data_IF_684492606018
#
_entry.id   IF_684492606018
#
_cell.length_a   1.000
_cell.length_b   1.000
_cell.length_c   1.000
_cell.angle_alpha   90.00
_cell.angle_beta   90.00
_cell.angle_gamma   90.00
#
_symmetry.space_group_name_H-M   'P 1'
#
loop_
_entity.id
_entity.type
_entity.pdbx_description
1 polymer ?
#
# COMPACT_ATOMS: atom_id res chain seq x y z
N UNK A 1 7.09 0.28 12.91
CA UNK A 1 6.08 1.06 13.77
C UNK A 1 5.82 2.37 13.21
N UNK A 2 4.57 2.46 13.42
CA UNK A 2 3.80 3.61 12.70
C UNK A 2 3.69 4.67 13.75
N UNK A 3 4.37 5.87 14.27
CA UNK A 3 4.41 7.06 14.81
C UNK A 3 4.30 8.21 14.81
N UNK A 4 4.18 9.65 15.19
CA UNK A 4 4.53 10.93 14.98
C UNK A 4 6.42 10.97 15.08
N UNK A 5 7.07 11.46 14.46
CA UNK A 5 8.50 11.40 13.98
C UNK A 5 8.54 12.89 14.41
N UNK A 6 8.89 13.74 14.93
CA UNK A 6 9.54 14.79 15.10
C UNK A 6 10.10 15.41 13.76
N UNK A 7 9.90 16.87 13.15
CA UNK A 7 10.52 17.09 11.82
C UNK A 7 10.01 16.59 10.47
N UNK A 8 9.10 15.29 10.63
CA UNK A 8 8.27 14.74 9.48
C UNK A 8 6.64 14.86 9.78
N UNK A 9 6.10 14.67 8.69
CA UNK A 9 4.67 15.40 8.50
C UNK A 9 3.81 13.93 7.15
N UNK A 10 2.57 13.52 7.51
CA UNK A 10 1.80 12.97 7.07
C UNK A 10 1.60 13.01 5.40
N UNK A 11 1.75 12.60 4.54
CA UNK A 11 1.38 13.36 3.05
C UNK A 11 0.31 12.42 2.94
N UNK A 12 -0.80 12.18 2.17
CA UNK A 12 -1.55 11.38 1.53
C UNK A 12 -1.17 11.18 -0.09
N UNK A 13 -0.86 10.07 -0.47
CA UNK A 13 -0.66 9.67 -1.74
C UNK A 13 -1.44 8.46 -2.52
N UNK A 14 -1.61 8.53 -3.47
CA UNK A 14 -2.35 7.46 -4.32
C UNK A 14 -1.18 7.21 -5.35
N UNK A 15 -0.77 5.60 -5.63
CA UNK A 15 0.14 5.29 -6.60
C UNK A 15 0.05 4.24 -7.55
N UNK A 16 -1.64 4.81 -7.86
CA UNK A 16 -1.92 3.78 -9.05
C UNK A 16 -3.51 4.40 -9.78
N UNK A 17 -2.95 5.12 -10.67
CA UNK A 17 -3.93 5.75 -11.60
C UNK A 17 -3.84 5.54 -13.14
N UNK A 18 -4.92 5.39 -13.76
CA UNK A 18 -4.78 5.32 -15.34
C UNK A 18 -5.54 6.81 -15.86
N UNK A 19 -5.16 6.76 -17.16
CA UNK A 19 -5.93 8.31 -17.59
C UNK A 19 -6.00 7.71 -19.43
N UNK A 20 -6.46 8.36 -19.85
CA UNK A 20 -6.53 8.59 -21.49
C UNK A 20 -5.36 8.20 -22.47
N UNK A 21 -4.31 8.23 -21.77
CA UNK A 21 -2.78 7.68 -22.69
C UNK A 21 -3.23 5.76 -22.30
N UNK A 22 -3.93 5.03 -21.75
CA UNK A 22 -4.47 3.72 -21.80
C UNK A 22 -5.95 3.31 -21.62
N UNK A 23 -6.49 3.05 -20.48
CA UNK A 23 -7.86 3.14 -20.74
C UNK A 23 -8.48 3.69 -19.51
N UNK A 24 -8.28 4.59 -19.04
CA UNK A 24 -8.80 5.69 -17.63
C UNK A 24 -9.30 6.54 -18.75
N UNK A 25 -10.77 7.21 -18.01
CA UNK A 25 -11.73 7.94 -18.77
C UNK A 25 -11.36 9.31 -18.91
N UNK A 26 -10.58 9.75 -18.06
CA UNK A 26 -10.19 11.23 -17.75
C UNK A 26 -8.57 11.44 -18.36
N UNK A 27 -8.37 12.59 -18.39
CA UNK A 27 -7.03 13.13 -19.14
C UNK A 27 -6.18 13.18 -18.14
N UNK A 28 -4.63 13.16 -17.98
CA UNK A 28 -3.65 13.58 -17.03
C UNK A 28 -4.37 14.82 -16.08
N UNK A 29 -4.58 15.89 -17.01
CA UNK A 29 -5.16 17.10 -16.19
C UNK A 29 -5.90 16.98 -15.45
N UNK A 30 -6.99 16.35 -15.75
CA UNK A 30 -8.27 15.81 -15.22
C UNK A 30 -8.00 14.64 -13.99
N UNK A 31 -7.18 13.89 -14.17
CA UNK A 31 -7.17 13.20 -13.09
C UNK A 31 -6.29 13.67 -11.98
N UNK A 32 -4.95 15.00 -12.25
CA UNK A 32 -4.64 15.43 -11.22
C UNK A 32 -5.30 16.11 -10.77
N UNK A 33 -6.11 17.02 -11.39
CA UNK A 33 -6.99 18.29 -10.66
C UNK A 33 -8.23 17.44 -9.47
N UNK A 34 -8.59 16.02 -10.22
CA UNK A 34 -9.48 15.63 -9.14
C UNK A 34 -8.88 15.18 -7.70
N UNK A 35 -7.31 14.41 -8.11
CA UNK A 35 -6.87 13.81 -6.92
C UNK A 35 -6.36 14.85 -5.62
N UNK A 36 -6.41 16.10 -6.36
CA UNK A 36 -5.89 17.64 -5.50
C UNK A 36 -7.26 18.35 -4.86
N UNK A 37 -8.21 18.23 -5.87
CA UNK A 37 -9.38 18.63 -4.59
C UNK A 37 -10.01 17.78 -3.71
N UNK A 38 -9.57 16.48 -3.66
CA UNK A 38 -9.50 15.23 -2.43
C UNK A 38 -8.29 15.26 -1.36
N UNK A 39 -7.29 16.35 -1.54
CA UNK A 39 -6.93 16.93 -0.60
C UNK A 39 -5.57 15.79 -0.13
N UNK A 40 -5.14 15.52 -1.65
CA UNK A 40 -3.95 14.39 -2.21
C UNK A 40 -2.41 15.31 -2.46
N UNK A 41 -1.44 15.09 -1.51
CA UNK A 41 -0.36 15.65 -1.95
C UNK A 41 -0.03 14.80 -2.62
N UNK A 42 0.21 13.84 -3.15
CA UNK A 42 1.18 13.58 -4.22
C UNK A 42 0.44 12.23 -5.15
N UNK A 43 0.68 12.09 -6.35
CA UNK A 43 -0.06 11.84 -7.40
C UNK A 43 1.20 10.57 -8.27
N UNK A 44 0.73 9.06 -8.50
CA UNK A 44 1.68 8.71 -9.96
C UNK A 44 0.89 7.99 -10.51
N UNK A 45 0.60 8.79 -12.09
CA UNK A 45 -0.10 8.49 -13.30
C UNK A 45 1.13 7.13 -13.67
N UNK A 46 0.34 5.98 -13.62
CA UNK A 46 0.50 4.72 -13.85
C UNK A 46 -0.10 4.14 -15.15
N UNK A 47 -0.39 5.00 -16.19
CA UNK A 47 -1.01 3.89 -17.47
C UNK A 47 -0.58 3.38 -18.27
N UNK A 48 -1.20 1.61 -18.68
CA UNK A 48 -0.39 0.77 -18.74
C UNK A 48 0.43 0.55 -20.25
N UNK A 49 1.93 0.40 -20.09
CA UNK A 49 3.21 0.42 -20.83
C UNK A 49 3.05 1.43 -21.33
N UNK A 50 2.91 2.73 -20.53
CA UNK A 50 3.00 4.29 -20.99
C UNK A 50 3.35 5.18 -19.69
N UNK A 51 5.14 5.55 -20.01
CA UNK A 51 5.95 5.98 -19.11
C UNK A 51 5.36 7.38 -18.63
N UNK A 52 4.89 7.86 -17.73
CA UNK A 52 4.95 9.41 -16.89
C UNK A 52 6.41 10.23 -15.87
N UNK A 53 6.84 11.15 -16.42
CA UNK A 53 7.87 11.21 -15.61
C UNK A 53 7.21 11.80 -14.17
N UNK A 54 8.58 12.17 -13.09
CA UNK A 54 8.07 12.92 -11.89
C UNK A 54 7.80 14.59 -12.45
N UNK A 55 7.13 15.02 -11.56
CA UNK A 55 6.76 16.93 -12.25
C UNK A 55 6.16 17.27 -11.04
N UNK A 56 6.30 18.53 -11.22
CA UNK A 56 5.05 19.31 -10.15
C UNK A 56 3.88 19.80 -11.15
N UNK A 57 2.51 18.96 -10.47
CA UNK A 57 1.19 19.56 -11.40
C UNK A 57 0.31 20.35 -10.07
N UNK A 58 0.21 21.21 -10.70
CA UNK A 58 -1.60 22.07 -9.79
C UNK A 58 -0.57 22.05 -8.91
N UNK A 59 0.05 22.66 -8.45
CA UNK A 59 0.22 22.10 -6.17
C UNK A 59 0.50 20.67 -6.02
N UNK A 60 0.49 19.65 -6.80
CA UNK A 60 0.86 18.47 -6.16
C UNK A 60 1.59 17.66 -6.73
N UNK A 61 2.67 17.02 -5.85
CA UNK A 61 3.99 16.18 -5.98
C UNK A 61 3.34 15.34 -7.19
N UNK A 62 3.96 14.78 -8.37
CA UNK A 62 4.12 13.99 -8.94
C UNK A 62 5.10 13.12 -9.43
N UNK A 63 4.93 11.96 -9.05
CA UNK A 63 5.89 10.53 -9.08
C UNK A 63 5.91 10.11 -10.38
N UNK A 64 6.88 9.74 -10.90
CA UNK A 64 7.17 9.05 -12.22
C UNK A 64 6.11 7.32 -12.12
N UNK A 65 5.87 7.09 -12.89
CA UNK A 65 4.67 5.91 -12.68
C UNK A 65 4.65 5.54 -14.06
N UNK A 66 4.69 3.62 -14.32
CA UNK A 66 3.73 2.91 -15.19
C UNK A 66 3.31 1.74 -14.76
N UNK A 67 2.88 0.92 -15.32
CA UNK A 67 1.97 -0.38 -14.97
C UNK A 67 2.07 -1.28 -16.36
N UNK A 68 2.82 -2.66 -15.93
CA UNK A 68 3.16 -3.29 -16.66
C UNK A 68 2.25 -4.81 -16.37
N UNK A 69 1.58 -5.25 -17.07
CA UNK A 69 0.71 -6.52 -17.02
C UNK A 69 1.00 -7.54 -17.81
N UNK A 70 1.68 -8.73 -17.03
CA UNK A 70 1.97 -9.85 -17.65
C UNK A 70 1.05 -11.23 -17.40
N UNK A 71 1.39 -11.98 -18.30
CA UNK A 71 0.57 -13.78 -18.00
C UNK A 71 -0.74 -13.74 -18.75
N UNK A 72 -1.30 -14.70 -19.16
CA UNK A 72 -2.24 -15.17 -19.87
C UNK A 72 -3.45 -16.33 -19.09
N UNK A 73 -3.05 -16.68 -17.74
CA UNK A 73 -3.54 -17.86 -17.01
C UNK A 73 -2.93 -17.31 -15.38
N UNK A 74 -4.11 -17.30 -14.71
CA UNK A 74 -4.08 -16.67 -13.13
C UNK A 74 -3.66 -18.15 -12.44
N UNK A 75 -3.76 -19.78 -13.20
CA UNK A 75 -2.78 -20.50 -12.35
C UNK A 75 -1.51 -20.91 -12.75
N UNK A 76 -0.96 -20.48 -13.87
CA UNK A 76 0.39 -20.12 -14.21
C UNK A 76 0.97 -18.73 -13.34
N UNK A 77 0.09 -17.28 -13.55
CA UNK A 77 0.07 -16.22 -12.64
C UNK A 77 -0.37 -15.19 -13.61
N UNK A 78 -0.87 -14.11 -12.93
CA UNK A 78 -1.06 -13.30 -13.87
C UNK A 78 -0.68 -11.96 -13.14
N UNK A 79 0.39 -11.02 -13.35
CA UNK A 79 0.98 -10.13 -12.70
C UNK A 79 0.65 -8.67 -12.91
N UNK A 80 -0.04 -7.98 -12.18
CA UNK A 80 0.25 -6.24 -12.63
C UNK A 80 1.65 -6.10 -11.51
N UNK A 81 2.22 -4.72 -12.46
CA UNK A 81 3.36 -4.33 -11.81
C UNK A 81 3.47 -3.19 -11.82
N UNK A 82 3.43 -2.39 -10.72
CA UNK A 82 3.33 -0.71 -10.82
C UNK A 82 5.11 -0.31 -10.66
N UNK A 83 5.51 0.69 -11.54
CA UNK A 83 6.94 0.91 -11.42
C UNK A 83 6.75 2.41 -10.64
N UNK A 84 7.20 2.70 -9.42
CA UNK A 84 7.30 4.33 -9.27
C UNK A 84 8.40 4.70 -9.06
N UNK A 85 8.38 6.15 -9.30
CA UNK A 85 9.78 6.50 -8.89
C UNK A 85 10.86 6.59 -9.11
N UNK A 86 10.49 5.90 -10.51
CA UNK A 86 11.74 5.15 -11.56
C UNK A 86 12.81 6.81 -12.01
N UNK A 87 13.95 6.55 -11.98
CA UNK A 87 14.76 8.01 -12.81
C UNK A 87 14.47 8.05 -14.13
N UNK A 88 14.31 7.15 -14.86
CA UNK A 88 14.05 7.07 -16.64
C UNK A 88 13.41 5.88 -16.57
N UNK A 89 12.38 5.90 -17.79
CA UNK A 89 11.46 4.92 -18.36
C UNK A 89 12.27 3.48 -18.51
N UNK A 90 11.38 2.30 -17.92
CA UNK A 90 12.48 0.92 -17.69
C UNK A 90 13.04 0.29 -19.35
N UNK A 91 11.77 1.15 -20.71
CA UNK A 91 12.08 0.97 -21.78
C UNK A 91 11.54 -0.70 -22.22
N UNK A 92 10.81 -0.56 -21.42
CA UNK A 92 10.47 -2.51 -21.38
C UNK A 92 8.47 -2.15 -22.56
N UNK A 93 9.17 -2.92 -23.27
CA UNK A 93 7.97 -3.26 -24.39
C UNK A 93 6.88 -4.74 -24.45
N UNK A 94 5.65 -4.75 -25.12
CA UNK A 94 4.78 -6.08 -24.61
C UNK A 94 5.58 -6.95 -25.54
N UNK A 95 6.05 -6.79 -26.64
CA UNK A 95 6.95 -7.66 -27.50
C UNK A 95 8.33 -8.16 -26.81
N UNK A 96 8.57 -7.82 -26.05
CA UNK A 96 9.79 -8.58 -25.40
C UNK A 96 9.30 -9.72 -24.69
N UNK A 97 8.33 -10.14 -24.50
CA UNK A 97 7.64 -11.46 -23.95
C UNK A 97 8.34 -11.22 -22.67
N UNK A 98 8.64 -10.66 -21.96
CA UNK A 98 8.88 -10.73 -20.43
C UNK A 98 8.55 -10.97 -19.14
N UNK A 99 9.23 -12.06 -18.40
CA UNK A 99 8.05 -12.64 -17.38
C UNK A 99 8.65 -11.25 -16.08
N UNK A 100 7.41 -12.01 -15.27
CA UNK A 100 7.38 -11.27 -14.29
C UNK A 100 8.81 -10.35 -13.32
N UNK A 101 9.50 -11.75 -13.19
CA UNK A 101 10.55 -11.14 -12.35
C UNK A 101 11.58 -10.33 -13.21
N UNK A 102 11.35 -10.42 -14.50
CA UNK A 102 12.41 -9.67 -14.94
C UNK A 102 11.94 -7.88 -15.16
N UNK A 103 10.72 -7.81 -15.51
CA UNK A 103 10.20 -6.23 -14.98
C UNK A 103 10.59 -5.92 -13.60
N UNK A 104 10.53 -6.62 -12.56
CA UNK A 104 10.85 -5.91 -11.58
C UNK A 104 12.22 -6.03 -11.17
N UNK A 105 13.32 -6.76 -11.55
CA UNK A 105 14.95 -6.34 -11.84
C UNK A 105 14.70 -5.12 -12.77
N UNK A 106 13.91 -4.52 -13.68
CA UNK A 106 14.13 -3.90 -14.85
C UNK A 106 14.27 -2.41 -13.76
N UNK A 107 12.83 -2.41 -13.38
CA UNK A 107 11.95 -1.05 -12.34
C UNK A 107 12.91 -0.94 -11.33
N UNK A 108 13.63 -2.00 -10.76
CA UNK A 108 14.69 -1.86 -9.71
C UNK A 108 16.31 -1.58 -10.09
N UNK A 109 16.35 -1.62 -11.48
CA UNK A 109 17.70 -1.37 -12.23
C UNK A 109 17.67 0.48 -12.77
N UNK A 110 15.94 0.93 -12.84
CA UNK A 110 15.62 2.23 -13.21
C UNK A 110 15.65 3.21 -11.68
N UNK A 111 15.81 2.55 -10.80
CA UNK A 111 15.76 2.65 -9.59
C UNK A 111 14.46 2.83 -8.97
N UNK A 112 13.53 2.78 -9.53
CA UNK A 112 11.59 2.40 -9.45
C UNK A 112 11.64 1.72 -8.34
N UNK A 113 10.03 1.79 -7.34
CA UNK A 113 9.74 0.59 -6.33
C UNK A 113 9.44 0.03 -7.07
N UNK A 114 9.04 -1.35 -6.71
CA UNK A 114 8.46 -2.45 -7.69
C UNK A 114 7.24 -3.07 -6.38
N UNK A 115 5.88 -2.76 -7.24
CA UNK A 115 5.06 -2.77 -6.17
C UNK A 115 3.99 -3.79 -7.19
N UNK A 116 3.50 -4.83 -6.74
CA UNK A 116 2.61 -5.52 -7.20
C UNK A 116 1.08 -5.23 -6.62
N UNK A 117 0.39 -4.78 -7.74
CA UNK A 117 -0.92 -4.48 -8.08
C UNK A 117 -2.40 -5.45 -7.84
N UNK A 118 -3.19 -4.96 -6.65
CA UNK A 118 -4.51 -5.61 -6.75
C UNK A 118 -4.18 -7.24 -6.99
N UNK A 119 -3.08 -7.99 -5.74
CA UNK A 119 -2.92 -9.45 -6.38
C UNK A 119 -4.25 -10.12 -5.76
N UNK A 120 -5.24 -9.45 -5.21
CA UNK A 120 -6.64 -10.08 -4.84
C UNK A 120 -7.52 -10.52 -6.18
N UNK A 121 -7.46 -9.19 -7.01
CA UNK A 121 -8.59 -9.68 -8.18
C UNK A 121 -7.17 -10.60 -9.41
N UNK A 122 -6.08 -10.52 -9.27
CA UNK A 122 -5.45 -11.16 -10.19
C UNK A 122 -4.95 -12.83 -9.86
N UNK A 123 -5.67 -13.20 -8.62
CA UNK A 123 -5.78 -14.38 -8.03
C UNK A 123 -3.94 -14.59 -7.62
N UNK A 124 -3.40 -13.75 -7.40
CA UNK A 124 -1.94 -14.08 -6.97
C UNK A 124 -1.54 -14.78 -5.97
N UNK A 125 -1.59 -16.14 -5.78
CA UNK A 125 -0.96 -17.09 -4.45
C UNK A 125 -0.01 -17.10 -3.91
N UNK A 126 -0.21 -17.11 -2.44
CA UNK A 126 1.01 -17.11 -1.81
C UNK A 126 2.54 -17.75 -2.24
N UNK A 127 2.60 -18.65 -2.90
CA UNK A 127 3.46 -19.17 -3.68
C UNK A 127 4.17 -18.83 -4.69
N UNK A 128 2.58 -18.37 -5.91
CA UNK A 128 3.28 -17.29 -6.93
C UNK A 128 4.43 -16.14 -6.55
N UNK A 129 3.62 -14.94 -5.26
CA UNK A 129 4.07 -14.37 -5.01
C UNK A 129 5.92 -14.47 -4.25
N UNK A 130 5.82 -15.31 -3.83
CA UNK A 130 7.09 -16.10 -2.85
C UNK A 130 8.32 -16.20 -4.06
N UNK A 131 7.87 -16.66 -5.43
CA UNK A 131 8.79 -16.68 -6.42
C UNK A 131 8.92 -15.10 -6.84
N UNK A 132 8.33 -14.34 -7.04
CA UNK A 132 8.85 -12.91 -6.78
C UNK A 132 9.65 -12.33 -5.93
N UNK A 133 11.14 -11.95 -6.37
CA UNK A 133 11.73 -11.47 -5.65
C UNK A 133 12.34 -9.65 -5.99
N UNK A 134 12.70 -9.28 -4.65
CA UNK A 134 12.78 -7.70 -4.73
C UNK A 134 11.64 -6.69 -5.07
N UNK A 135 10.35 -7.33 -4.79
CA UNK A 135 9.26 -6.42 -4.43
C UNK A 135 9.44 -4.94 -3.14
N UNK A 136 8.89 -4.39 -3.88
CA UNK A 136 9.19 -3.30 -2.39
C UNK A 136 7.91 -2.71 -1.70
N UNK A 137 6.96 -3.08 -2.38
CA UNK A 137 5.61 -3.47 -2.02
C UNK A 137 4.34 -4.14 -2.56
N UNK A 138 3.09 -3.91 -1.64
CA UNK A 138 1.88 -4.80 -2.57
C UNK A 138 0.87 -3.70 -2.22
N UNK A 139 -0.33 -4.32 -3.43
CA UNK A 139 -1.56 -3.54 -2.39
C UNK A 139 -2.81 -4.75 -1.60
N UNK A 140 -2.27 -3.93 -0.28
CA UNK A 140 -3.39 -4.83 0.37
C UNK A 140 -4.84 -4.45 -0.22
N UNK A 141 -4.77 -3.16 -0.65
CA UNK A 141 -6.21 -2.52 -1.03
C UNK A 141 -6.45 -1.91 -1.72
N UNK A 142 -7.13 -2.42 -2.83
CA UNK A 142 -7.36 -1.85 -4.38
C UNK A 142 -8.62 -1.46 -4.37
N UNK A 143 -9.57 -0.05 -5.46
CA UNK A 143 -10.45 0.60 -4.93
C UNK A 143 -11.46 -0.06 -6.32
N UNK A 144 -10.72 -0.13 -7.43
CA UNK A 144 -11.17 -0.27 -8.83
C UNK A 144 -11.83 -2.15 -8.79
N UNK A 145 -10.66 -2.47 -8.04
CA UNK A 145 -11.50 -4.34 -7.21
C UNK A 145 -12.28 -4.26 -6.95
N UNK A 146 -12.92 -3.64 -6.30
CA UNK A 146 -14.62 -3.19 -5.74
C UNK A 146 -15.44 -3.66 -6.51
N UNK A 147 -16.52 -3.74 -6.23
CA UNK A 147 -18.33 -3.64 -6.67
C UNK A 147 -17.78 -2.06 -7.65
N UNK A 148 -18.79 -2.18 -8.78
CA UNK A 148 -19.64 -3.25 -9.79
C UNK A 148 -18.33 -4.12 -10.56
N UNK A 149 -17.23 -4.06 -9.88
CA UNK A 149 -15.98 -5.15 -11.17
C UNK A 149 -15.52 -6.34 -10.72
N UNK A 150 -14.31 -6.46 -9.83
CA UNK A 150 -13.92 -7.83 -9.32
C UNK A 150 -14.62 -8.65 -8.37
N UNK A 151 -15.03 -7.47 -7.16
CA UNK A 151 -15.32 -7.66 -6.26
C UNK A 151 -13.91 -8.49 -5.37
N UNK A 152 -13.09 -8.01 -5.33
CA UNK A 152 -11.43 -8.26 -4.91
C UNK A 152 -10.62 -7.37 -4.64
N UNK A 153 -11.74 -6.45 -3.73
CA UNK A 153 -10.65 -5.15 -3.39
C UNK A 153 -9.48 -5.95 -2.01
N UNK A 154 -9.83 -7.04 -1.50
CA UNK A 154 -9.29 -6.50 -0.30
C UNK A 154 -7.91 -7.88 -0.50
N UNK A 155 -6.81 -7.72 -0.39
CA UNK A 155 -6.06 -8.59 -0.14
C UNK A 155 -5.24 -9.47 1.14
N UNK A 156 -5.93 -8.86 2.15
CA UNK A 156 -5.52 -8.86 3.20
C UNK A 156 -4.87 -10.30 4.23
N UNK A 157 -6.29 -11.21 3.60
CA UNK A 157 -5.30 -12.73 3.47
C UNK A 157 -4.36 -13.15 3.11
N UNK A 158 -4.06 -13.24 1.75
CA UNK A 158 -2.74 -13.33 1.10
C UNK A 158 -1.81 -12.11 1.78
N UNK A 159 -1.52 -11.46 2.15
CA UNK A 159 -0.59 -10.67 3.12
C UNK A 159 -0.14 -11.34 4.68
N UNK A 160 -1.25 -12.12 5.16
CA UNK A 160 -1.17 -12.61 6.22
C UNK A 160 -0.17 -14.11 5.68
N UNK A 161 -1.11 -14.75 5.02
CA UNK A 161 -0.53 -15.87 4.30
C UNK A 161 1.18 -15.99 4.08
N UNK A 162 1.75 -14.62 3.07
CA UNK A 162 2.94 -14.62 3.05
C UNK A 162 4.12 -14.23 4.18
N UNK A 163 3.34 -13.52 5.11
CA UNK A 163 4.36 -12.78 6.75
C UNK A 163 4.47 -14.31 7.37
N UNK A 164 3.24 -14.70 7.72
CA UNK A 164 3.08 -16.73 8.33
C UNK A 164 4.22 -17.24 7.35
N UNK A 165 4.49 -17.24 6.23
CA UNK A 165 5.19 -17.85 5.53
C UNK A 165 6.81 -17.45 5.39
N UNK A 166 6.92 -16.23 6.51
CA UNK A 166 8.56 -15.87 6.42
C UNK A 166 8.54 -14.78 5.57
N UNK A 167 7.57 -14.14 4.44
CA UNK A 167 7.61 -13.12 3.57
C UNK A 167 6.98 -12.30 4.20
N UNK A 168 7.53 -10.81 4.52
CA UNK A 168 7.22 -9.51 5.30
C UNK A 168 7.16 -8.81 4.35
N UNK A 169 6.18 -8.26 2.88
CA UNK A 169 6.07 -7.49 2.27
C UNK A 169 5.43 -6.07 2.29
N UNK A 170 5.85 -5.28 2.42
CA UNK A 170 4.98 -3.96 2.31
C UNK A 170 4.02 -3.63 2.08
N UNK A 171 3.11 -2.81 2.44
CA UNK A 171 1.47 -3.02 2.15
C UNK A 171 1.37 -1.17 1.67
N UNK A 172 1.15 -1.21 0.48
CA UNK A 172 0.43 -0.03 -0.04
C UNK A 172 -1.13 -0.13 -0.37
N UNK A 173 -2.07 1.08 0.04
CA UNK A 173 -3.50 0.80 -0.94
C UNK A 173 -3.43 1.80 -1.42
N UNK A 174 -3.92 1.85 -3.01
CA UNK A 174 -4.54 2.54 -4.36
C UNK A 174 -5.81 2.15 -4.98
N UNK A 175 -6.11 3.56 -5.48
CA UNK A 175 -7.60 3.37 -5.90
C UNK A 175 -7.74 2.78 -7.21
N UNK A 176 -6.17 2.83 -8.34
CA UNK A 176 -6.58 2.09 -9.32
C UNK A 176 -7.00 2.69 -10.49
N UNK A 177 -7.18 3.58 -10.05
CA UNK A 177 -8.72 4.56 -10.86
C UNK A 177 -8.69 4.51 -12.48
N UNK A 178 -9.36 4.44 -13.02
CA UNK A 178 -10.05 4.56 -14.19
C UNK A 178 -11.05 5.54 -14.75
N UNK A 179 -11.35 5.98 -13.61
CA UNK A 179 -13.09 6.85 -13.55
C UNK A 179 -13.96 6.34 -14.17
N UNK A 180 -14.19 5.14 -14.04
CA UNK A 180 -15.45 4.11 -14.46
C UNK A 180 -16.79 4.50 -13.47
N UNK A 181 -16.33 4.89 -12.43
CA UNK A 181 -17.74 4.48 -11.54
C UNK A 181 -17.44 4.67 -10.05
N UNK A 182 -16.58 6.24 -9.85
CA UNK A 182 -16.51 6.41 -8.51
C UNK A 182 -15.44 5.79 -8.00
N UNK A 183 -14.56 5.29 -8.67
CA UNK A 183 -13.01 4.04 -7.49
C UNK A 183 -11.90 5.43 -7.10
N UNK A 184 -11.95 6.48 -7.77
CA UNK A 184 -11.23 7.53 -7.22
C UNK A 184 -11.12 8.23 -5.71
N UNK A 185 -9.67 8.17 -5.26
CA UNK A 185 -9.90 9.02 -3.85
C UNK A 185 -10.66 8.39 -3.11
N UNK A 186 -10.85 7.29 -3.16
CA UNK A 186 -11.08 5.99 -2.00
C UNK A 186 -10.17 5.45 -1.17
N UNK A 187 -9.15 4.84 -1.90
CA UNK A 187 -8.20 4.25 -0.98
C UNK A 187 -6.69 5.17 -1.52
N UNK A 188 -5.71 4.63 -0.41
CA UNK A 188 -4.36 5.88 -0.45
C UNK A 188 -3.50 5.25 0.41
N UNK A 189 -2.37 5.69 0.62
CA UNK A 189 -0.92 5.58 1.23
C UNK A 189 -0.78 7.04 2.05
N UNK A 190 -0.62 6.97 3.11
CA UNK A 190 0.09 7.93 4.14
C UNK A 190 1.57 7.35 4.22
N UNK A 191 2.51 8.46 3.89
CA UNK A 191 3.59 8.70 3.71
C UNK A 191 4.22 9.75 4.60
N UNK A 192 5.02 9.41 5.72
CA UNK A 192 5.70 10.18 6.58
C UNK A 192 6.93 10.92 6.24
N UNK A 193 7.21 12.01 5.83
CA UNK A 193 8.45 12.13 5.39
C UNK A 193 8.51 13.88 5.67
N UNK A 194 9.84 14.18 5.74
CA UNK A 194 10.63 15.53 5.91
C UNK A 194 9.64 16.59 5.10
N UNK A 195 9.42 16.08 3.79
CA UNK A 195 9.13 17.15 2.82
C UNK A 195 8.11 16.32 1.58
N UNK A 196 7.37 17.03 0.85
CA UNK A 196 7.04 16.44 -0.33
C UNK A 196 7.37 15.94 -1.13
N UNK A 197 8.78 16.38 -1.51
CA UNK A 197 9.28 16.04 -2.69
C UNK A 197 9.32 14.66 -2.98
N UNK A 198 9.85 14.41 -4.42
CA UNK A 198 9.79 12.76 -4.78
C UNK A 198 10.77 11.75 -3.99
N UNK A 199 11.91 12.41 -3.95
CA UNK A 199 12.97 11.65 -2.91
C UNK A 199 12.45 11.68 -2.02
N UNK A 200 12.05 12.42 -1.43
CA UNK A 200 11.87 11.88 0.48
C UNK A 200 10.48 11.48 0.56
N UNK A 201 9.72 11.27 -0.64
CA UNK A 201 8.52 10.18 0.28
C UNK A 201 8.48 8.95 -0.83
N UNK A 202 9.81 8.60 -1.51
CA UNK A 202 10.37 7.44 -2.09
C UNK A 202 11.15 6.80 -1.35
N UNK A 203 12.16 7.80 -0.76
CA UNK A 203 12.53 7.53 0.20
C UNK A 203 12.08 6.81 1.73
N UNK A 204 10.78 7.49 1.83
CA UNK A 204 10.35 7.49 3.69
C UNK A 204 9.46 5.69 2.97
N UNK A 205 8.55 5.67 1.36
CA UNK A 205 8.26 4.12 1.49
C UNK A 205 9.19 3.29 1.65
N UNK A 206 10.24 3.24 0.91
CA UNK A 206 11.24 2.32 1.28
C UNK A 206 11.51 1.76 2.69
N UNK A 207 11.72 2.98 3.38
CA UNK A 207 12.16 2.95 5.16
C UNK A 207 10.62 1.96 5.43
N UNK A 208 9.48 2.16 4.77
CA UNK A 208 8.28 1.78 5.49
C UNK A 208 7.49 2.51 6.67
N UNK A 209 8.04 3.62 6.44
CA UNK A 209 7.37 5.36 7.01
C UNK A 209 5.87 5.01 6.71
N UNK A 210 5.06 4.26 6.34
CA UNK A 210 3.87 4.70 5.45
C UNK A 210 2.94 3.08 6.03
N UNK A 211 1.43 3.99 5.94
CA UNK A 211 0.63 2.73 5.85
C UNK A 211 -0.91 3.11 5.24
N UNK A 212 -1.56 2.07 4.77
CA UNK A 212 -2.49 1.78 3.56
C UNK A 212 -3.38 2.66 4.45
N UNK A 213 -4.61 3.09 4.21
CA UNK A 213 -5.75 3.88 4.66
C UNK A 213 -7.15 3.82 3.50
N UNK A 214 -7.98 4.11 4.25
CA UNK A 214 -9.19 4.54 3.31
C UNK A 214 -9.74 5.98 4.15
N UNK A 215 -9.07 6.04 5.61
CA UNK A 215 -9.67 7.48 5.73
C UNK A 215 -9.13 7.43 7.29
N UNK A 216 -8.96 5.73 8.25
CA UNK A 216 -8.68 6.34 9.53
C UNK A 216 -7.50 6.22 9.43
N UNK A 217 -6.94 6.83 10.99
CA UNK A 217 -5.79 7.36 10.83
C UNK A 217 -5.08 6.17 11.94
N UNK A 218 -3.81 5.98 12.42
CA UNK A 218 -3.21 5.50 13.19
C UNK A 218 -1.84 5.11 13.74
N UNK A 219 -1.67 5.50 14.74
CA UNK A 219 0.04 4.98 15.18
C UNK A 219 -0.43 3.93 16.26
N UNK A 220 0.77 3.18 16.33
CA UNK A 220 1.51 2.19 17.09
C UNK A 220 3.04 1.77 17.70
N UNK A 221 3.27 1.45 19.09
CA UNK A 221 4.21 1.05 19.48
C UNK A 221 4.37 0.31 20.04
N UNK A 222 5.59 -0.18 20.65
CA UNK A 222 5.80 -1.45 21.58
C UNK A 222 6.29 -0.70 22.70
N UNK A 223 4.94 -1.20 23.81
CA UNK A 223 5.74 -0.78 25.45
C UNK A 223 5.80 -2.16 26.30
N UNK A 224 7.51 -2.51 26.29
CA UNK A 224 8.04 -3.50 27.13
C UNK A 224 6.72 -5.09 26.49
N UNK A 225 6.23 -6.03 27.01
CA UNK A 225 5.39 -6.75 26.32
C UNK A 225 4.16 -6.80 25.81
N UNK A 226 3.76 -5.29 25.32
CA UNK A 226 2.74 -5.05 24.98
C UNK A 226 3.04 -4.16 23.57
N UNK A 227 1.88 -4.25 23.15
CA UNK A 227 1.54 -3.11 21.56
C UNK A 227 0.84 -1.98 22.30
N UNK A 228 0.74 -0.79 21.72
CA UNK A 228 -0.36 0.53 22.14
C UNK A 228 0.03 0.58 20.89
N UNK A 229 -1.91 1.39 20.79
CA UNK A 229 -2.31 1.45 19.40
C UNK A 229 -3.42 3.12 19.53
N UNK A 230 -2.97 3.52 18.67
CA UNK A 230 -4.15 5.18 18.56
C UNK A 230 -4.34 5.05 17.69
N UNK A 231 -5.98 5.57 17.30
CA UNK A 231 -6.17 6.04 16.13
C UNK A 231 -7.55 6.77 16.34
N UNK A 232 -7.99 7.27 14.77
CA UNK A 232 -9.07 7.83 14.81
C UNK A 232 -10.09 7.41 15.36
N UNK A 233 -11.68 7.62 15.82
CA UNK A 233 -12.41 7.02 16.59
C UNK A 233 -12.87 6.02 15.58
N UNK A 234 -13.09 4.71 16.08
CA UNK A 234 -13.41 3.31 15.11
C UNK A 234 -14.20 2.56 15.80
N UNK A 235 -14.90 1.75 15.09
CA UNK A 235 -16.01 0.28 15.90
C UNK A 235 -15.10 -0.70 15.96
N UNK A 236 -13.84 -0.87 15.56
CA UNK A 236 -12.88 -2.06 15.93
C UNK A 236 -11.53 -1.46 15.44
N UNK A 237 -10.52 -2.07 16.58
CA UNK A 237 -9.00 -2.47 16.63
C UNK A 237 -8.66 -3.14 16.57
N UNK A 238 -7.98 -4.06 15.41
CA UNK A 238 -7.73 -5.93 15.03
C UNK A 238 -6.47 -5.86 14.96
N UNK A 239 -5.39 -6.66 15.93
CA UNK A 239 -4.34 -7.17 15.98
C UNK A 239 -4.22 -8.74 15.12
N UNK A 240 -4.01 -8.89 13.85
CA UNK A 240 -3.89 -9.83 12.92
C UNK A 240 -2.15 -10.47 13.91
N UNK A 241 -1.92 -12.33 13.59
CA UNK A 241 -1.06 -12.84 14.13
C UNK A 241 -0.81 -14.15 13.73
N UNK A 242 -0.08 -14.59 13.42
CA UNK A 242 0.71 -15.93 13.01
C UNK A 242 -0.16 -16.84 14.66
N UNK A 243 -0.17 -16.63 15.69
CA UNK A 243 -0.86 -17.22 16.60
C UNK A 243 -2.86 -17.22 16.24
N UNK A 244 -3.37 -18.80 16.52
CA UNK A 244 -4.57 -19.29 16.12
C UNK A 244 -5.21 -18.20 16.93
N UNK A 245 -5.03 -18.32 18.40
CA UNK A 245 -5.74 -17.66 19.28
C UNK A 245 -4.76 -17.36 20.05
N UNK A 246 -5.30 -15.74 20.47
CA UNK A 246 -4.64 -14.49 21.47
C UNK A 246 -6.01 -13.61 21.77
N UNK A 247 -6.47 -13.45 23.63
CA UNK A 247 -6.94 -12.95 23.87
C UNK A 247 -6.66 -11.64 23.46
N UNK A 248 -7.78 -9.99 23.41
CA UNK A 248 -7.30 -8.72 23.10
C UNK A 248 -7.35 -8.30 21.69
N UNK A 249 -6.93 -9.15 21.17
CA UNK A 249 -6.32 -8.76 19.48
C UNK A 249 -8.18 -8.49 19.02
N UNK A 250 -8.94 -8.53 19.07
CA UNK A 250 -10.72 -7.80 18.92
C UNK A 250 -10.56 -7.12 19.58
N UNK A 251 -10.91 -5.44 19.76
CA UNK A 251 -11.28 -4.88 20.71
C UNK A 251 -12.65 -4.44 19.48
N UNK A 252 -13.95 -4.51 20.18
CA UNK A 252 -15.06 -3.71 19.23
C UNK A 252 -15.42 -2.65 20.36
N UNK A 253 -16.70 -1.67 19.40
CA UNK A 253 -16.82 -0.77 20.79
C UNK A 253 -17.87 0.17 19.68
N UNK A 254 -17.82 1.22 20.12
CA UNK A 254 -18.32 2.54 19.54
C UNK A 254 -17.25 3.76 19.73
N UNK A 255 -16.58 4.59 18.52
CA UNK A 255 -15.79 5.12 19.06
C UNK A 255 -14.61 5.25 19.44
N UNK A 256 -13.81 3.65 19.64
CA UNK A 256 -12.75 3.53 20.37
C UNK A 256 -11.75 4.38 19.61
N UNK A 257 -10.52 4.49 20.25
CA UNK A 257 -9.15 5.66 20.10
C UNK A 257 -8.24 5.02 21.18
N UNK A 258 -8.06 3.68 20.85
CA UNK A 258 -6.92 3.69 21.93
C UNK A 258 -7.62 1.91 22.06
N UNK A 259 -6.32 0.96 21.88
CA UNK A 259 -6.13 -0.12 21.80
C UNK A 259 -4.43 -0.94 22.58
N UNK A 260 -4.76 -1.95 23.33
CA UNK A 260 -3.76 -2.84 23.70
C UNK A 260 -3.81 -4.02 23.26
N UNK A 261 -2.53 -4.56 22.96
CA UNK A 261 -2.65 -6.06 23.05
C UNK A 261 -1.48 -6.55 23.62
N UNK A 262 -1.35 -7.36 24.54
CA UNK A 262 -0.30 -8.20 25.34
C UNK A 262 0.28 -8.92 24.39
N UNK A 263 1.81 -8.96 23.93
CA UNK A 263 2.38 -9.90 22.96
C UNK A 263 2.44 -11.24 23.54
N UNK A 264 2.21 -12.61 22.98
CA UNK A 264 2.43 -13.42 23.40
C UNK A 264 3.36 -14.52 22.92
N UNK A 265 4.86 -15.28 23.24
CA UNK A 265 5.16 -16.10 22.60
C UNK A 265 5.00 -16.53 21.31
N UNK A 266 3.39 -16.99 20.86
CA UNK A 266 3.42 -17.23 19.87
C UNK A 266 3.15 -16.09 18.95
N UNK A 267 3.32 -15.10 19.16
CA UNK A 267 3.13 -14.00 18.28
C UNK A 267 4.92 -13.76 17.23
N UNK A 268 4.99 -14.22 16.28
CA UNK A 268 5.97 -14.16 15.80
C UNK A 268 6.25 -12.42 14.78
N UNK A 269 4.53 -12.38 14.41
CA UNK A 269 4.14 -11.65 12.84
C UNK A 269 3.19 -10.67 13.64
N UNK A 270 3.19 -9.76 13.45
CA UNK A 270 2.11 -8.71 13.54
C UNK A 270 1.28 -7.72 12.79
N UNK A 271 -0.06 -7.78 11.96
CA UNK A 271 0.05 -6.83 11.69
C UNK A 271 -1.78 -6.08 12.14
N UNK A 272 -1.60 -4.75 12.00
CA UNK A 272 -2.81 -3.54 12.58
C UNK A 272 -3.60 -3.26 11.51
N UNK A 273 -4.97 -3.59 11.86
CA UNK A 273 -6.15 -2.89 11.43
C UNK A 273 -7.23 -2.16 11.89
N UNK A 274 -7.30 -1.07 11.90
CA UNK A 274 -8.58 -0.11 12.32
C UNK A 274 -9.87 -0.41 11.00
N UNK A 275 -11.03 -0.48 11.91
CA UNK A 275 -12.11 0.05 11.12
C UNK A 275 -13.02 0.78 11.87
N UNK A 276 -13.31 2.06 10.61
CA UNK A 276 -14.72 3.37 11.35
C UNK A 276 -15.73 2.44 11.20
N UNK A 277 -16.69 3.43 11.59
CA UNK A 277 -17.90 2.91 11.82
C UNK A 277 -19.01 3.12 10.08
N UNK A 278 -17.74 3.68 9.48
CA UNK A 278 -18.83 3.50 8.02
C UNK A 278 -17.97 2.27 7.40
N UNK A 279 -17.32 1.27 7.93
CA UNK A 279 -16.57 0.49 7.67
C UNK A 279 -15.22 0.80 6.87
N UNK A 280 -14.86 1.58 6.66
CA UNK A 280 -13.82 2.14 5.97
C UNK A 280 -12.27 1.88 6.64
N UNK A 281 -11.18 1.40 6.36
CA UNK A 281 -10.32 0.82 6.90
C UNK A 281 -8.75 1.19 7.29
N UNK A 282 -8.14 1.04 7.81
CA UNK A 282 -6.68 1.47 7.79
C UNK A 282 -5.68 0.41 8.34
N UNK A 283 -4.62 -0.12 7.36
CA UNK A 283 -4.03 -1.18 7.87
C UNK A 283 -2.45 -1.29 7.70
N UNK A 284 -1.57 -1.90 8.29
CA UNK A 284 -0.72 -1.56 8.48
C UNK A 284 -0.17 -2.27 7.52
N UNK A 285 1.25 -2.13 7.56
CA UNK A 285 2.29 -3.75 7.16
C UNK A 285 2.29 -4.46 7.84
N UNK A 286 2.20 -6.22 7.92
CA UNK A 286 3.12 -7.09 8.61
C UNK A 286 4.63 -6.75 9.36
N UNK A 287 4.94 -7.07 10.58
CA UNK A 287 5.74 -6.78 10.82
C UNK A 287 6.71 -7.95 12.23
N UNK A 288 7.76 -8.63 11.81
CA UNK A 288 7.94 -9.27 12.91
C UNK A 288 7.97 -8.84 13.87
N UNK A 289 8.00 -9.26 15.03
CA UNK A 289 7.69 -9.27 16.83
C UNK A 289 8.99 -8.73 17.14
N UNK A 290 9.88 -9.20 16.63
CA UNK A 290 11.09 -8.98 17.21
C UNK A 290 11.87 -7.72 16.42
N UNK A 291 11.22 -7.47 15.63
CA UNK A 291 11.58 -5.94 15.02
C UNK A 291 11.16 -4.90 15.75
N UNK A 292 9.85 -4.79 16.53
CA UNK A 292 9.01 -3.85 17.33
C UNK A 292 10.33 -3.54 18.20
N UNK A 293 11.06 -2.81 18.10
CA UNK A 293 11.90 -1.94 19.88
C UNK A 293 10.94 -1.53 20.56
N UNK A 294 10.94 -1.58 22.14
CA UNK A 294 10.50 -0.97 22.58
C UNK A 294 10.85 0.72 22.46
N UNK A 295 9.53 1.53 22.32
CA UNK A 295 9.83 2.66 22.57
C UNK A 295 9.96 3.61 24.12
N UNK A 296 10.67 3.84 24.57
CA UNK A 296 10.64 4.36 26.16
C UNK A 296 10.42 5.46 25.56
N UNK A 297 9.05 5.99 26.80
CA UNK A 297 8.00 6.99 26.29
C UNK A 297 8.62 7.86 25.20
N UNK A 298 7.94 8.41 24.06
CA UNK A 298 8.04 9.73 23.19
C UNK A 298 7.72 10.81 23.92
N UNK A 299 8.24 11.76 24.61
CA UNK A 299 7.79 13.09 24.82
C UNK A 299 6.79 13.76 23.98
#
# INVERSE_FOLDING_TARGET
>A
MIFDRPGFRWFKGNLHTHTTRSDGRKTPDQAIACYREHGYDFLALTDHWRWSEADEAGGMTMLSGIEYDVGTDAAAGIFHLVAIGAAHDPGLTREMGLGAQQIIDAIRQAGGLAILAHPAWSLNTPAQIRRLKRLDALEIYNSVSGLPHNARPDASLIVDQLACAGRMVPCVASDDSHFYDGEEATSFTWVQSQSRAPEDLLKAIRQGHHYASQGPRLSFWRDGGRLEIRCTPARAIVVYSDAVWSGHRVLTGTGLTEGRYPLSVNDHVIRIEIIDASGRRAWTSPYPVQSLVCKEEPV
#
